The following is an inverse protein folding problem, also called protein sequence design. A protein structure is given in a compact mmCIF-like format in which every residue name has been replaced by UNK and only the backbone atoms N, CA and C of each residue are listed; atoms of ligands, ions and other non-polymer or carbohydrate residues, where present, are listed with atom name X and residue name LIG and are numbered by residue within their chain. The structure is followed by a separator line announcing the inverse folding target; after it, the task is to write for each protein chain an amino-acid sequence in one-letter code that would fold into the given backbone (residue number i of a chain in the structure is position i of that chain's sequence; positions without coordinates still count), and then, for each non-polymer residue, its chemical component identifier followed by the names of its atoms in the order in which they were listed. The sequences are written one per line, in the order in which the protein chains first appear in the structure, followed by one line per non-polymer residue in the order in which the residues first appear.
data_IF_182492293145
#
_entry.id   IF_182492293145
#
_cell.length_a   1.000
_cell.length_b   1.000
_cell.length_c   1.000
_cell.angle_alpha   90.00
_cell.angle_beta   90.00
_cell.angle_gamma   90.00
#
_symmetry.space_group_name_H-M   'P 1'
#
loop_
_entity.id
_entity.type
_entity.pdbx_description
1 polymer ?
#
# COMPACT_ATOMS: atom_id res chain seq x y z
N UNK A 1 -1.97 -7.70 -13.34
CA UNK A 1 -1.18 -9.05 -12.31
C UNK A 1 -1.89 -9.48 -10.84
N UNK A 2 -2.12 -10.60 -10.32
CA UNK A 2 -3.14 -10.99 -10.11
C UNK A 2 -3.54 -9.41 -8.71
N UNK A 3 -4.54 -10.11 -8.36
CA UNK A 3 -5.38 -9.57 -6.91
C UNK A 3 -4.71 -9.23 -5.59
N UNK A 4 -4.40 -8.08 -5.33
CA UNK A 4 -4.12 -7.87 -3.98
C UNK A 4 -4.99 -8.83 -2.72
N UNK A 5 -4.48 -9.54 -1.69
CA UNK A 5 -4.95 -9.92 -0.91
C UNK A 5 -4.69 -10.32 0.80
N UNK A 6 -3.38 -9.97 0.60
CA UNK A 6 -3.04 -9.47 2.34
C UNK A 6 -3.47 -8.21 2.48
N UNK A 7 -4.12 -8.17 3.74
CA UNK A 7 -3.95 -6.87 4.41
C UNK A 7 -2.65 -6.21 5.30
N UNK A 8 -2.69 -4.90 5.19
CA UNK A 8 -1.82 -4.50 5.64
C UNK A 8 -2.29 -3.30 7.19
N UNK A 9 -1.33 -3.31 7.77
CA UNK A 9 -1.91 -2.05 8.91
C UNK A 9 -1.13 -0.67 8.32
N UNK A 10 -2.40 -0.03 8.19
CA UNK A 10 -1.71 1.53 7.40
C UNK A 10 -2.35 2.22 8.37
N UNK A 11 -1.90 3.69 8.34
CA UNK A 11 -2.65 4.65 8.87
C UNK A 11 -3.17 5.60 7.99
N UNK A 12 -4.67 5.73 7.81
CA UNK A 12 -5.52 6.32 6.73
C UNK A 12 -5.38 8.20 6.99
N UNK A 13 -5.29 9.04 5.84
CA UNK A 13 -5.44 10.30 5.94
C UNK A 13 -5.90 10.55 7.49
N UNK A 14 -6.97 9.97 7.81
CA UNK A 14 -7.78 10.78 9.29
C UNK A 14 -7.38 10.35 10.18
N UNK A 15 -6.01 9.87 10.20
CA UNK A 15 -5.14 9.84 11.49
C UNK A 15 -5.64 8.35 12.29
N UNK A 16 -6.51 7.69 11.55
CA UNK A 16 -6.99 6.38 12.40
C UNK A 16 -6.07 4.64 11.42
N UNK A 17 -5.49 4.19 12.53
CA UNK A 17 -4.77 2.76 12.21
C UNK A 17 -5.92 1.80 11.50
N UNK A 18 -5.89 0.69 10.35
CA UNK A 18 -7.19 0.22 10.06
C UNK A 18 -5.92 -1.19 9.55
N UNK A 19 -6.37 -1.92 9.50
CA UNK A 19 -5.80 -2.91 8.15
C UNK A 19 -6.81 -3.21 6.71
N UNK A 20 -6.22 -2.96 5.60
CA UNK A 20 -6.71 -2.55 4.31
C UNK A 20 -5.90 -3.43 3.44
N UNK A 21 -6.37 -4.14 2.40
CA UNK A 21 -5.84 -4.59 1.74
C UNK A 21 -5.52 -3.58 0.43
N UNK A 22 -4.29 -3.03 0.17
CA UNK A 22 -4.04 -2.40 -1.15
C UNK A 22 -4.52 -2.84 -2.39
N UNK A 23 -5.46 -1.83 -3.32
CA UNK A 23 -5.59 -2.15 -4.37
C UNK A 23 -4.95 -2.25 -5.64
N UNK A 24 -3.41 -2.04 -5.53
CA UNK A 24 -2.29 -2.18 -6.43
C UNK A 24 -0.89 -1.52 -5.68
N UNK A 25 0.05 -2.81 -5.59
CA UNK A 25 1.23 -2.40 -5.35
C UNK A 25 2.60 -2.32 -6.15
N UNK A 26 3.36 -1.23 -6.18
CA UNK A 26 4.50 -1.13 -7.43
C UNK A 26 5.37 -0.81 -6.37
N UNK A 27 6.68 -0.84 -6.57
CA UNK A 27 8.20 -0.61 -6.39
C UNK A 27 8.73 0.62 -6.77
N UNK A 28 9.23 1.70 -5.85
CA UNK A 28 9.87 2.77 -6.35
C UNK A 28 11.40 2.65 -5.82
N UNK A 29 12.24 2.34 -6.79
CA UNK A 29 13.47 2.13 -6.23
C UNK A 29 14.34 2.83 -7.29
N UNK A 30 15.19 4.15 -6.89
CA UNK A 30 16.51 4.70 -7.86
C UNK A 30 17.62 4.13 -7.87
N UNK A 31 18.72 3.91 -8.56
CA UNK A 31 19.64 3.46 -9.30
C UNK A 31 20.20 3.25 -8.02
N UNK A 32 20.96 2.22 -7.40
CA UNK A 32 21.80 2.00 -6.49
C UNK A 32 20.94 2.28 -5.02
N UNK A 33 20.19 2.63 -4.85
CA UNK A 33 19.28 2.56 -3.49
C UNK A 33 18.22 1.43 -3.06
N UNK A 34 18.38 1.62 -1.59
CA UNK A 34 17.16 0.03 -1.38
C UNK A 34 15.56 0.93 -1.91
N UNK A 35 15.12 0.26 -2.74
CA UNK A 35 14.01 0.59 -3.13
C UNK A 35 12.71 0.32 -2.13
N UNK A 36 12.02 1.10 -2.18
CA UNK A 36 10.32 0.89 -1.40
C UNK A 36 9.07 0.45 -1.99
N UNK A 37 8.27 -0.34 -1.32
CA UNK A 37 7.06 -0.90 -2.16
C UNK A 37 6.06 -0.05 -1.61
N UNK A 38 5.11 0.54 -1.98
CA UNK A 38 4.41 1.57 -2.16
C UNK A 38 3.26 0.54 -2.91
N UNK A 39 1.62 0.74 -1.41
CA UNK A 39 0.44 0.75 -1.59
C UNK A 39 -0.73 1.28 -1.97
N UNK A 40 -1.55 1.78 -3.06
CA UNK A 40 -2.38 2.24 -3.65
C UNK A 40 -3.69 2.04 -2.45
N UNK A 41 -4.25 2.22 -1.23
CA UNK A 41 -5.31 1.62 -0.97
C UNK A 41 -6.72 3.12 -0.79
N UNK A 42 -7.72 2.73 -0.13
CA UNK A 42 -9.15 3.55 -0.28
C UNK A 42 -9.75 3.39 0.85
N UNK A 43 -9.30 4.84 1.62
CA UNK A 43 -9.73 4.99 2.93
C UNK A 43 -11.51 4.78 3.10
N UNK A 44 -11.95 3.76 4.11
CA UNK A 44 -13.02 3.47 3.82
C UNK A 44 -14.05 4.28 4.63
N UNK A 45 -13.29 5.58 5.24
CA UNK A 45 -14.44 6.54 5.69
C UNK A 45 -14.76 7.63 4.86
N UNK A 46 -13.91 7.85 4.65
CA UNK A 46 -13.50 8.95 2.96
C UNK A 46 -14.09 8.54 1.29
N UNK A 47 -13.64 7.48 1.23
CA UNK A 47 -13.84 7.02 0.22
C UNK A 47 -11.93 7.62 -0.68
N UNK A 48 -11.89 8.06 -0.01
CA UNK A 48 -10.69 8.69 -0.70
C UNK A 48 -8.95 7.64 -1.24
N UNK A 49 -8.60 7.99 -1.88
CA UNK A 49 -7.18 7.30 -2.91
C UNK A 49 -6.13 7.22 -1.45
N UNK A 50 -5.66 7.05 -0.82
CA UNK A 50 -4.13 7.35 -0.24
C UNK A 50 -2.89 6.28 -0.72
N UNK A 51 -1.82 7.02 -0.20
CA UNK A 51 -0.37 5.84 -0.69
C UNK A 51 -0.26 5.86 0.33
N UNK A 52 0.15 4.45 0.78
CA UNK A 52 0.82 4.14 1.74
C UNK A 52 2.46 2.50 1.70
N UNK A 53 3.42 2.82 2.52
CA UNK A 53 4.48 2.32 2.27
C UNK A 53 4.27 0.90 2.85
N UNK A 54 4.10 -0.20 1.95
CA UNK A 54 3.50 -1.54 2.34
C UNK A 54 5.34 -2.45 2.87
N UNK A 55 5.18 -3.55 3.57
CA UNK A 55 6.38 -3.93 3.72
C UNK A 55 7.44 -4.69 2.56
N UNK A 56 8.85 -4.36 2.85
CA UNK A 56 9.39 -4.78 1.93
C UNK A 56 9.11 -6.26 1.17
N UNK A 57 8.98 -7.40 1.95
CA UNK A 57 8.52 -8.26 1.41
C UNK A 57 7.28 -8.76 0.32
N UNK A 58 5.92 -7.47 0.76
CA UNK A 58 4.82 -7.39 -0.04
C UNK A 58 4.98 -8.15 -0.99
N UNK A 59 4.19 -8.56 -2.14
CA UNK A 59 3.66 -8.90 -3.50
C UNK A 59 3.66 -7.72 -4.50
N UNK A 60 3.99 -7.56 -5.45
CA UNK A 60 4.00 -6.33 -6.73
C UNK A 60 2.39 -7.15 -7.21
N UNK A 61 1.45 -6.60 -6.98
CA UNK A 61 -0.03 -6.80 -7.32
C UNK A 61 -0.85 -5.94 -7.51
N UNK A 62 -2.17 -6.26 -8.12
CA UNK A 62 -3.14 -5.01 -9.13
C UNK A 62 -3.19 -4.62 -10.38
#
# INVERSE_FOLDING_TARGET
MPACTKSVKVRTPSGKEVELVPKKVWQLSPKGRKGVKVGLFQDPETGKYFRAKVPDDYPICG
#
